data_IF_846385211990
#
_entry.id   IF_846385211990
#
_cell.length_a   1.000
_cell.length_b   1.000
_cell.length_c   1.000
_cell.angle_alpha   90.00
_cell.angle_beta   90.00
_cell.angle_gamma   90.00
#
_symmetry.space_group_name_H-M   'P 1'
#
loop_
_entity.id
_entity.type
_entity.pdbx_description
1 polymer ?
#
# COMPACT_ATOMS: atom_id res chain seq x y z
N UNK A 1 -48.61 -20.88 8.31
CA UNK A 1 -48.56 -22.15 7.71
C UNK A 1 -47.57 -23.36 8.01
N UNK A 2 -47.19 -23.53 9.05
CA UNK A 2 -46.07 -23.71 10.16
C UNK A 2 -45.61 -25.28 9.60
N UNK A 3 -44.24 -25.42 8.86
CA UNK A 3 -43.14 -26.37 8.83
C UNK A 3 -43.71 -27.19 7.68
N UNK A 4 -43.56 -26.72 6.16
CA UNK A 4 -44.12 -28.28 5.00
C UNK A 4 -43.31 -29.50 5.31
N UNK A 5 -41.88 -29.31 5.69
CA UNK A 5 -41.45 -30.14 6.64
C UNK A 5 -41.10 -30.52 7.53
N UNK A 6 -41.20 -31.35 8.39
CA UNK A 6 -41.07 -31.26 9.98
C UNK A 6 -40.46 -33.04 10.41
N UNK A 7 -39.34 -32.76 10.44
CA UNK A 7 -38.11 -33.66 11.67
C UNK A 7 -38.88 -33.75 12.74
N UNK A 8 -39.15 -35.37 12.86
CA UNK A 8 -39.47 -36.04 14.43
C UNK A 8 -38.59 -35.61 15.12
N UNK A 9 -37.13 -35.05 15.55
CA UNK A 9 -36.20 -34.41 15.97
C UNK A 9 -35.90 -33.29 15.81
N UNK A 10 -35.93 -32.17 16.70
CA UNK A 10 -35.27 -30.70 16.70
C UNK A 10 -33.74 -31.23 16.80
N UNK A 11 -32.93 -31.62 17.57
CA UNK A 11 -31.75 -32.00 17.64
C UNK A 11 -31.25 -33.77 16.75
N UNK A 12 -30.00 -33.69 16.57
CA UNK A 12 -29.18 -35.02 16.04
C UNK A 12 -28.41 -35.32 16.78
N UNK A 13 -28.18 -36.65 18.24
CA UNK A 13 -26.89 -36.82 18.79
C UNK A 13 -26.02 -37.15 17.72
N UNK A 14 -24.52 -37.30 17.38
CA UNK A 14 -23.79 -38.11 17.13
C UNK A 14 -22.59 -38.47 17.93
N UNK A 15 -22.75 -39.45 18.35
CA UNK A 15 -21.19 -40.23 19.04
C UNK A 15 -20.69 -40.31 17.96
N UNK A 16 -19.05 -39.68 18.31
CA UNK A 16 -17.78 -40.03 17.77
C UNK A 16 -17.16 -41.35 18.75
N UNK A 17 -16.52 -42.38 18.24
CA UNK A 17 -15.99 -43.28 18.42
C UNK A 17 -14.36 -43.31 17.85
N UNK A 18 -12.92 -43.05 17.98
CA UNK A 18 -11.65 -43.59 17.48
C UNK A 18 -11.80 -44.60 16.67
N UNK A 19 -11.52 -44.06 14.99
CA UNK A 19 -11.25 -45.37 14.06
C UNK A 19 -13.12 -45.96 13.74
N UNK A 20 -13.99 -45.33 14.22
CA UNK A 20 -15.32 -45.84 13.70
C UNK A 20 -15.82 -45.21 13.33
N UNK A 21 -16.91 -46.05 12.14
CA UNK A 21 -18.31 -45.22 11.02
C UNK A 21 -18.98 -44.54 11.97
N UNK A 22 -19.36 -42.86 12.09
CA UNK A 22 -20.52 -42.41 12.76
C UNK A 22 -21.50 -42.33 11.91
N UNK A 23 -22.73 -42.84 12.60
CA UNK A 23 -23.87 -42.73 11.50
C UNK A 23 -24.79 -42.75 12.69
N UNK A 24 -26.10 -41.44 12.52
CA UNK A 24 -27.21 -41.19 13.06
C UNK A 24 -28.51 -41.34 11.81
N UNK A 25 -29.40 -41.60 12.71
CA UNK A 25 -30.87 -41.31 11.58
C UNK A 25 -32.31 -40.63 12.16
N UNK A 26 -32.51 -40.11 11.62
CA UNK A 26 -33.41 -38.93 11.84
C UNK A 26 -34.97 -39.64 10.54
N UNK A 27 -36.28 -39.08 11.25
CA UNK A 27 -37.18 -38.95 10.17
C UNK A 27 -37.88 -37.74 9.76
N UNK A 28 -37.70 -37.66 8.03
CA UNK A 28 -38.20 -36.53 7.80
C UNK A 28 -39.97 -36.74 7.47
N UNK A 29 -41.09 -36.09 7.60
CA UNK A 29 -42.32 -36.31 7.53
C UNK A 29 -42.51 -34.85 6.80
N UNK A 30 -43.07 -35.07 5.46
CA UNK A 30 -43.25 -34.37 4.47
C UNK A 30 -45.48 -34.37 4.61
N UNK A 31 -45.80 -32.62 4.91
CA UNK A 31 -46.90 -32.29 5.05
C UNK A 31 -47.72 -32.17 4.59
N UNK A 32 -47.25 -31.61 3.17
CA UNK A 32 -48.02 -31.73 1.49
C UNK A 32 -47.18 -33.03 1.12
N UNK A 33 -48.30 -33.71 0.88
CA UNK A 33 -48.26 -35.05 0.32
C UNK A 33 -47.67 -34.93 -1.73
N UNK A 34 -48.00 -33.52 -2.07
CA UNK A 34 -47.77 -33.37 -3.49
C UNK A 34 -46.98 -32.19 -3.76
N UNK A 35 -46.02 -32.07 -2.98
CA UNK A 35 -44.40 -30.85 -3.21
C UNK A 35 -43.12 -32.08 -2.43
N UNK A 36 -42.31 -31.74 -3.98
CA UNK A 36 -40.90 -32.72 -3.56
C UNK A 36 -40.31 -30.86 -2.81
N UNK A 37 -39.58 -31.19 -1.48
CA UNK A 37 -38.39 -30.31 -0.61
C UNK A 37 -37.42 -30.83 -0.36
N UNK A 38 -36.64 -29.86 -0.85
CA UNK A 38 -35.31 -29.72 -0.67
C UNK A 38 -34.33 -29.30 0.85
N UNK A 39 -33.78 -30.12 1.24
CA UNK A 39 -33.06 -30.34 2.47
C UNK A 39 -31.79 -30.13 3.01
N UNK A 40 -31.07 -29.07 3.01
CA UNK A 40 -29.50 -28.69 3.38
C UNK A 40 -29.14 -28.74 4.29
N UNK A 41 -27.89 -29.78 5.03
CA UNK A 41 -26.95 -29.51 6.46
C UNK A 41 -26.19 -28.54 6.32
N UNK A 42 -26.37 -27.42 7.41
CA UNK A 42 -25.29 -26.55 7.35
C UNK A 42 -24.68 -26.55 9.25
N UNK A 43 -23.81 -26.58 9.44
CA UNK A 43 -23.04 -26.02 11.23
C UNK A 43 -22.99 -24.87 11.05
N UNK A 44 -22.92 -24.30 12.56
CA UNK A 44 -22.78 -22.69 13.13
C UNK A 44 -21.44 -22.76 13.26
N UNK A 45 -20.39 -23.54 13.29
CA UNK A 45 -19.32 -23.37 13.13
C UNK A 45 -18.33 -23.97 12.29
N UNK A 46 -18.28 -23.13 10.69
CA UNK A 46 -18.08 -24.05 9.27
C UNK A 46 -16.32 -24.25 9.73
N UNK A 47 -16.21 -23.27 10.45
CA UNK A 47 -14.42 -23.05 10.09
C UNK A 47 -13.71 -24.38 11.19
N UNK A 48 -14.79 -25.25 11.84
CA UNK A 48 -14.06 -26.56 12.56
C UNK A 48 -15.02 -28.09 12.44
N UNK A 49 -15.89 -27.46 11.35
CA UNK A 49 -16.92 -28.82 10.69
C UNK A 49 -17.19 -28.41 9.63
N UNK A 50 -17.16 -28.84 8.54
CA UNK A 50 -17.29 -28.40 7.19
C UNK A 50 -18.04 -29.67 6.46
N UNK A 51 -19.04 -30.06 6.10
CA UNK A 51 -19.55 -30.96 4.82
C UNK A 51 -18.73 -30.72 3.77
N UNK A 52 -18.35 -31.37 3.14
CA UNK A 52 -17.37 -31.28 2.20
C UNK A 52 -18.08 -30.93 0.81
N UNK A 53 -19.67 -32.02 1.28
CA UNK A 53 -20.86 -31.61 -0.19
C UNK A 53 -21.93 -31.37 0.64
N UNK A 54 -22.94 -30.44 0.16
CA UNK A 54 -23.70 -30.05 0.58
C UNK A 54 -25.45 -31.75 0.54
N UNK A 55 -25.50 -32.17 1.81
CA UNK A 55 -26.21 -33.40 1.45
C UNK A 55 -27.89 -32.90 1.36
N UNK A 56 -28.09 -32.73 -0.21
CA UNK A 56 -29.52 -32.27 -0.28
C UNK A 56 -30.46 -33.93 -0.56
N UNK A 57 -31.31 -33.68 0.36
CA UNK A 57 -32.75 -34.67 0.51
C UNK A 57 -33.24 -34.05 -0.26
N UNK A 58 -34.26 -35.12 -0.67
CA UNK A 58 -35.66 -34.63 -1.21
C UNK A 58 -36.54 -35.62 -1.00
N UNK A 59 -36.73 -35.42 0.07
CA UNK A 59 -38.34 -36.45 0.77
C UNK A 59 -39.08 -36.49 0.07
N UNK A 60 -39.83 -38.57 -0.66
CA UNK A 60 -40.75 -38.70 -1.20
C UNK A 60 -41.95 -38.24 -0.14
N UNK A 61 -42.98 -37.87 -0.96
CA UNK A 61 -43.96 -37.77 -0.79
C UNK A 61 -45.17 -38.15 0.61
N UNK A 62 -44.46 -38.85 1.25
CA UNK A 62 -44.88 -39.47 2.56
C UNK A 62 -43.45 -39.68 3.67
N UNK A 63 -43.79 -39.85 4.77
CA UNK A 63 -42.61 -39.65 6.10
C UNK A 63 -41.50 -41.11 5.64
N UNK A 64 -39.85 -40.81 5.77
CA UNK A 64 -38.96 -41.40 5.59
C UNK A 64 -37.80 -41.25 6.42
N UNK A 65 -36.71 -42.01 6.61
CA UNK A 65 -35.78 -42.38 7.33
C UNK A 65 -34.65 -41.73 6.58
N UNK A 66 -33.94 -40.86 6.90
CA UNK A 66 -32.04 -40.85 6.54
C UNK A 66 -31.21 -41.22 7.22
N UNK A 67 -30.24 -41.77 6.89
CA UNK A 67 -29.28 -41.94 7.78
C UNK A 67 -28.11 -40.90 7.21
N UNK A 68 -27.84 -40.21 8.36
CA UNK A 68 -26.44 -39.00 8.11
C UNK A 68 -25.02 -40.31 8.25
N UNK A 69 -23.91 -40.09 7.46
CA UNK A 69 -23.08 -41.05 7.08
C UNK A 69 -22.08 -40.54 7.70
N UNK A 70 -20.79 -39.98 8.71
CA UNK A 70 -19.57 -39.50 8.38
C UNK A 70 -18.34 -40.46 8.05
N UNK A 71 -17.62 -40.87 6.88
CA UNK A 71 -17.13 -41.33 6.45
C UNK A 71 -15.40 -40.67 6.42
N UNK A 72 -15.73 -39.44 5.88
CA UNK A 72 -13.92 -38.60 5.63
C UNK A 72 -13.32 -38.02 6.99
N UNK A 73 -11.78 -38.35 7.12
CA UNK A 73 -11.25 -37.78 7.66
C UNK A 73 -11.74 -36.16 8.20
N UNK A 74 -12.04 -35.64 7.36
CA UNK A 74 -12.36 -33.62 7.08
C UNK A 74 -13.74 -33.83 7.86
N UNK A 75 -14.45 -34.45 7.99
CA UNK A 75 -15.63 -34.60 8.52
C UNK A 75 -15.92 -35.12 9.83
N UNK A 76 -14.94 -35.52 10.52
CA UNK A 76 -14.92 -35.84 12.11
C UNK A 76 -14.48 -34.31 12.83
N UNK A 77 -14.56 -34.53 14.00
CA UNK A 77 -14.24 -33.58 14.47
C UNK A 77 -12.65 -34.11 15.05
N UNK A 78 -11.58 -33.17 15.57
CA UNK A 78 -10.08 -32.94 15.47
C UNK A 78 -10.57 -34.28 17.43
N UNK A 79 -10.40 -35.03 17.33
CA UNK A 79 -10.20 -36.46 18.60
C UNK A 79 -8.60 -36.00 19.23
N UNK A 80 -8.37 -36.07 20.77
CA UNK A 80 -6.99 -35.75 20.67
C UNK A 80 -6.49 -37.37 21.90
N UNK A 81 -5.42 -37.48 21.23
CA UNK A 81 -4.55 -38.76 21.01
C UNK A 81 -4.75 -39.40 22.22
N UNK A 82 -5.04 -39.28 24.04
CA UNK A 82 -4.69 -39.87 25.27
C UNK A 82 -6.00 -39.00 26.05
N UNK A 83 -6.73 -40.71 26.16
CA UNK A 83 -7.61 -40.69 27.00
C UNK A 83 -8.84 -41.30 25.88
N UNK A 84 -9.66 -42.60 26.46
CA UNK A 84 -10.42 -43.22 26.23
C UNK A 84 -11.69 -42.82 26.82
N UNK A 85 -12.67 -42.20 25.63
CA UNK A 85 -13.61 -41.37 26.14
C UNK A 85 -14.49 -42.01 24.86
N UNK A 86 -15.68 -43.07 25.67
CA UNK A 86 -15.98 -44.03 25.11
C UNK A 86 -17.54 -43.58 23.93
N UNK A 87 -17.71 -42.15 24.43
CA UNK A 87 -18.78 -41.38 23.51
C UNK A 87 -18.46 -39.82 23.52
N UNK A 88 -17.84 -39.10 22.24
CA UNK A 88 -18.39 -37.47 22.44
C UNK A 88 -19.86 -37.49 21.76
N UNK A 89 -20.70 -36.81 22.15
CA UNK A 89 -22.25 -36.87 22.06
C UNK A 89 -22.28 -35.24 21.20
N UNK A 90 -22.26 -34.86 19.69
CA UNK A 90 -22.34 -34.09 19.14
C UNK A 90 -24.00 -33.17 18.91
N UNK A 91 -24.49 -32.87 19.37
CA UNK A 91 -25.89 -32.75 19.00
C UNK A 91 -26.03 -31.51 18.04
N UNK A 92 -26.39 -31.97 16.52
CA UNK A 92 -25.89 -31.04 15.32
C UNK A 92 -27.90 -30.71 14.98
N UNK A 93 -28.42 -29.33 14.60
CA UNK A 93 -29.78 -29.30 14.19
C UNK A 93 -29.84 -29.43 13.01
N UNK A 94 -30.33 -29.71 12.11
CA UNK A 94 -30.76 -29.37 10.82
C UNK A 94 -31.42 -28.48 10.63
N UNK A 95 -30.97 -27.74 9.25
CA UNK A 95 -31.42 -26.27 8.82
C UNK A 95 -31.79 -26.75 7.07
N UNK A 96 -32.85 -26.82 6.51
CA UNK A 96 -32.85 -26.82 5.23
C UNK A 96 -32.70 -25.98 4.38
N UNK A 97 -31.55 -25.53 3.93
CA UNK A 97 -31.02 -24.67 3.08
C UNK A 97 -31.10 -24.98 1.62
N UNK A 98 -31.51 -24.07 0.60
CA UNK A 98 -31.07 -24.60 -1.07
C UNK A 98 -31.65 -23.69 -2.17
N UNK A 99 -30.16 -22.75 -2.37
CA UNK A 99 -30.81 -22.85 -3.66
C UNK A 99 -30.45 -24.39 -4.76
N UNK A 100 -31.17 -25.39 -5.33
CA UNK A 100 -30.91 -26.46 -5.76
C UNK A 100 -29.92 -26.14 -7.09
N UNK A 101 -28.47 -26.75 -7.30
CA UNK A 101 -28.22 -26.86 -8.57
C UNK A 101 -28.71 -27.31 -9.58
N UNK A 102 -28.07 -26.30 -10.98
CA UNK A 102 -29.25 -26.18 -11.87
C UNK A 102 -29.57 -27.17 -12.34
N UNK A 103 -28.39 -28.31 -12.35
CA UNK A 103 -28.92 -29.31 -12.62
C UNK A 103 -30.15 -30.38 -12.00
N UNK A 104 -30.09 -30.08 -10.95
CA UNK A 104 -31.36 -30.74 -9.79
C UNK A 104 -32.73 -30.02 -10.04
N UNK A 105 -32.32 -28.85 -10.45
CA UNK A 105 -33.61 -27.96 -10.92
C UNK A 105 -34.15 -27.87 -11.72
N UNK A 106 -33.43 -28.84 -12.83
CA UNK A 106 -33.82 -28.94 -13.96
C UNK A 106 -34.73 -30.46 -14.10
N UNK A 107 -34.10 -31.56 -13.64
CA UNK A 107 -34.83 -32.38 -12.99
C UNK A 107 -36.40 -32.62 -12.45
N UNK A 108 -36.57 -31.33 -11.90
CA UNK A 108 -37.67 -30.98 -11.09
C UNK A 108 -38.54 -30.48 -11.79
N UNK A 109 -38.26 -29.51 -12.60
CA UNK A 109 -39.06 -28.10 -12.82
C UNK A 109 -39.12 -29.10 -14.57
N UNK A 110 -39.74 -30.15 -14.59
CA UNK A 110 -40.22 -30.76 -15.86
C UNK A 110 -41.52 -30.31 -16.30
N UNK A 111 -42.89 -30.03 -14.97
CA UNK A 111 -43.61 -29.31 -15.02
C UNK A 111 -44.30 -28.11 -14.83
N UNK A 112 -44.64 -27.13 -15.64
CA UNK A 112 -45.09 -25.79 -15.17
C UNK A 112 -45.57 -25.31 -13.79
N UNK A 113 -45.77 -24.81 -12.80
CA UNK A 113 -46.21 -24.14 -12.21
C UNK A 113 -45.44 -23.11 -11.40
N UNK A 114 -46.15 -22.05 -10.69
CA UNK A 114 -45.31 -21.06 -9.66
C UNK A 114 -44.89 -22.12 -8.35
N UNK A 115 -43.93 -21.51 -8.10
CA UNK A 115 -43.16 -22.39 -6.84
C UNK A 115 -42.51 -21.27 -5.75
N UNK A 116 -43.13 -21.44 -4.39
CA UNK A 116 -42.68 -20.16 -3.43
C UNK A 116 -42.13 -21.02 -2.31
N UNK A 117 -40.63 -20.86 -1.89
CA UNK A 117 -40.14 -21.76 -1.34
C UNK A 117 -40.16 -20.60 0.12
N UNK A 118 -40.28 -21.24 1.54
CA UNK A 118 -39.85 -20.01 2.46
C UNK A 118 -39.16 -20.16 3.22
N UNK A 119 -38.10 -19.46 3.98
CA UNK A 119 -37.08 -19.63 4.96
C UNK A 119 -37.51 -20.19 6.13
N UNK A 120 -37.03 -21.17 7.04
CA UNK A 120 -37.44 -21.35 8.44
C UNK A 120 -35.95 -21.55 9.52
N UNK A 121 -35.67 -21.27 10.40
CA UNK A 121 -34.51 -21.23 11.03
C UNK A 121 -34.87 -21.62 12.69
N UNK A 122 -33.99 -22.65 12.45
CA UNK A 122 -33.92 -23.51 14.23
C UNK A 122 -32.59 -23.59 15.11
N UNK A 123 -32.66 -22.86 16.06
CA UNK A 123 -31.27 -22.40 17.06
C UNK A 123 -29.98 -23.53 17.17
N UNK A 124 -28.96 -23.73 17.25
CA UNK A 124 -28.07 -24.50 17.94
C UNK A 124 -27.33 -23.98 19.01
N UNK A 125 -27.46 -24.45 20.43
CA UNK A 125 -26.32 -23.58 21.54
C UNK A 125 -25.63 -24.75 22.11
N UNK A 126 -24.22 -24.21 22.48
CA UNK A 126 -23.24 -24.92 23.24
C UNK A 126 -23.77 -24.66 24.17
N UNK A 127 -23.70 -25.82 25.43
CA UNK A 127 -23.84 -25.03 26.81
C UNK A 127 -23.08 -26.26 27.80
N UNK A 128 -21.92 -25.52 28.28
CA UNK A 128 -20.83 -25.90 29.34
C UNK A 128 -19.54 -25.40 29.56
N UNK A 129 -19.19 -25.68 30.48
CA UNK A 129 -17.51 -25.29 30.61
C UNK A 129 -16.57 -25.29 29.98
N UNK A 130 -16.36 -26.45 29.02
CA UNK A 130 -15.45 -27.14 28.16
C UNK A 130 -15.52 -26.50 26.64
N UNK A 131 -16.87 -25.85 26.30
CA UNK A 131 -16.46 -24.88 24.97
C UNK A 131 -15.39 -23.94 24.95
N UNK A 132 -15.89 -23.51 25.78
CA UNK A 132 -14.12 -22.33 26.33
C UNK A 132 -12.68 -23.38 26.54
N UNK A 133 -12.51 -23.90 26.31
CA UNK A 133 -11.45 -25.32 26.53
C UNK A 133 -10.92 -25.62 24.81
N UNK A 134 -12.03 -25.61 23.96
CA UNK A 134 -11.99 -25.98 22.19
C UNK A 134 -11.53 -24.63 21.96
N UNK A 135 -11.96 -23.25 22.26
CA UNK A 135 -11.85 -22.17 21.50
C UNK A 135 -9.83 -21.82 21.95
N UNK A 136 -9.84 -22.57 22.80
CA UNK A 136 -7.97 -22.16 23.61
C UNK A 136 -7.23 -23.04 22.81
N UNK A 137 -7.44 -24.11 22.46
CA UNK A 137 -6.67 -25.79 21.78
C UNK A 137 -5.98 -25.53 20.44
N UNK A 138 -5.51 -23.99 19.86
CA UNK A 138 -4.27 -24.41 19.17
C UNK A 138 -3.00 -24.58 20.64
N UNK A 139 -3.10 -24.37 21.54
CA UNK A 139 -2.71 -24.95 21.95
C UNK A 139 -2.21 -26.55 23.10
N UNK A 140 -2.52 -27.08 22.22
CA UNK A 140 -2.56 -28.55 22.79
C UNK A 140 -0.67 -29.40 22.09
N UNK A 141 -0.22 -29.11 21.44
CA UNK A 141 1.32 -29.27 20.67
C UNK A 141 1.93 -28.48 22.37
N UNK A 142 1.31 -27.18 22.06
CA UNK A 142 2.33 -26.30 22.88
C UNK A 142 2.21 -26.16 24.49
N UNK A 143 1.43 -26.66 25.05
CA UNK A 143 0.83 -27.18 26.74
C UNK A 143 2.12 -28.44 27.42
N UNK A 144 2.37 -29.28 26.50
CA UNK A 144 3.16 -30.27 27.16
C UNK A 144 4.48 -29.22 27.45
N UNK A 145 5.00 -28.98 25.57
CA UNK A 145 6.27 -27.86 25.64
C UNK A 145 6.27 -26.86 26.76
N UNK A 146 5.60 -26.04 26.67
CA UNK A 146 5.45 -24.82 27.58
C UNK A 146 5.21 -25.06 29.14
N UNK A 147 4.57 -26.77 29.64
CA UNK A 147 5.16 -27.05 31.00
C UNK A 147 6.33 -27.55 31.30
N UNK A 148 6.91 -28.47 30.14
CA UNK A 148 8.28 -28.95 30.51
C UNK A 148 9.57 -27.35 30.10
N UNK A 149 8.97 -26.49 29.36
CA UNK A 149 10.15 -25.51 29.58
C UNK A 149 10.18 -24.41 30.37
N UNK A 150 8.69 -24.24 31.34
CA UNK A 150 8.30 -23.69 32.39
C UNK A 150 9.22 -24.23 33.36
N UNK A 151 8.98 -25.34 33.49
CA UNK A 151 10.00 -25.95 34.73
C UNK A 151 11.74 -25.83 34.34
N UNK A 152 11.56 -26.32 33.07
CA UNK A 152 13.49 -26.35 32.73
C UNK A 152 13.43 -25.01 32.60
N UNK A 153 13.09 -23.69 32.52
CA UNK A 153 13.57 -21.95 32.44
C UNK A 153 13.44 -21.48 33.99
N UNK A 154 12.48 -22.30 34.74
CA UNK A 154 12.56 -21.87 36.30
C UNK A 154 13.74 -21.80 36.97
N UNK A 155 14.89 -22.55 36.43
CA UNK A 155 16.14 -22.74 37.02
C UNK A 155 17.33 -21.81 36.76
N UNK A 156 16.37 -20.77 35.54
CA UNK A 156 17.80 -19.97 35.10
C UNK A 156 17.51 -18.55 35.49
N UNK A 157 18.55 -18.04 35.48
CA UNK A 157 19.14 -16.85 36.11
C UNK A 157 17.93 -15.66 34.87
N UNK A 158 17.93 -14.40 34.84
CA UNK A 158 17.50 -13.23 34.58
C UNK A 158 17.97 -13.43 33.26
N UNK A 159 19.58 -13.52 33.57
CA UNK A 159 20.46 -13.07 32.11
C UNK A 159 20.37 -14.07 31.10
N UNK A 160 20.47 -15.39 31.55
CA UNK A 160 20.06 -16.35 30.88
C UNK A 160 18.96 -16.68 29.65
N UNK A 161 17.56 -16.04 30.73
CA UNK A 161 16.83 -15.68 30.05
C UNK A 161 16.32 -15.05 29.08
N UNK A 162 17.19 -13.42 29.50
CA UNK A 162 17.42 -12.46 28.31
C UNK A 162 17.88 -13.42 27.06
N UNK A 163 19.35 -14.09 27.25
CA UNK A 163 19.99 -14.49 26.04
C UNK A 163 19.23 -15.54 25.14
N UNK A 164 18.03 -16.41 26.08
CA UNK A 164 17.30 -17.16 25.02
C UNK A 164 16.36 -15.96 24.51
N UNK A 165 15.83 -15.12 24.68
CA UNK A 165 15.25 -14.25 23.66
C UNK A 165 15.64 -14.31 22.39
N UNK A 166 16.84 -13.89 21.96
CA UNK A 166 17.54 -13.55 21.09
C UNK A 166 17.09 -14.65 19.61
N UNK A 167 17.53 -15.67 19.85
CA UNK A 167 16.85 -17.35 19.28
C UNK A 167 15.23 -17.09 19.12
N UNK A 168 14.74 -17.43 20.10
CA UNK A 168 13.08 -17.43 20.40
C UNK A 168 12.74 -16.33 19.52
N UNK A 169 13.13 -14.97 19.51
CA UNK A 169 12.72 -14.23 17.95
C UNK A 169 12.98 -13.92 16.75
N UNK A 170 14.07 -14.54 16.60
CA UNK A 170 14.72 -15.06 15.07
C UNK A 170 14.11 -16.47 14.68
N UNK A 171 13.69 -17.46 15.52
CA UNK A 171 12.66 -18.79 15.39
C UNK A 171 10.97 -17.46 14.75
N UNK A 172 10.00 -16.54 15.01
CA UNK A 172 9.47 -16.29 15.12
C UNK A 172 7.88 -16.44 15.55
N UNK A 173 8.80 -17.46 16.82
CA UNK A 173 7.92 -17.82 18.14
C UNK A 173 7.38 -17.20 18.94
N UNK A 174 5.83 -17.03 18.87
CA UNK A 174 5.61 -15.99 19.52
C UNK A 174 5.56 -16.27 21.07
N UNK A 175 4.71 -17.64 21.04
CA UNK A 175 4.57 -18.32 22.15
C UNK A 175 5.70 -18.93 23.08
N UNK A 176 6.71 -19.00 22.49
CA UNK A 176 7.98 -19.34 23.49
C UNK A 176 8.79 -17.87 23.93
N UNK A 177 8.93 -17.08 22.70
CA UNK A 177 9.01 -15.17 23.38
C UNK A 177 8.45 -14.69 24.66
N UNK A 178 6.48 -15.27 24.48
CA UNK A 178 5.49 -14.96 25.65
C UNK A 178 6.32 -15.70 27.03
N UNK A 179 6.45 -17.10 27.16
CA UNK A 179 7.38 -17.54 27.85
C UNK A 179 7.91 -17.25 28.52
N UNK A 180 9.61 -16.81 27.72
CA UNK A 180 10.65 -16.64 28.40
C UNK A 180 10.64 -14.97 29.15
N UNK A 181 9.55 -14.42 28.70
CA UNK A 181 9.32 -12.88 29.27
C UNK A 181 7.97 -12.68 30.49
N UNK A 182 7.46 -13.56 30.62
CA UNK A 182 6.85 -14.43 31.47
C UNK A 182 8.05 -15.16 32.74
N UNK A 183 8.65 -15.66 32.19
CA UNK A 183 9.69 -16.17 33.13
C UNK A 183 10.65 -15.04 33.79
N UNK A 184 10.77 -14.09 33.27
CA UNK A 184 11.72 -13.02 33.71
C UNK A 184 12.55 -12.59 33.03
N UNK A 185 12.82 -12.66 31.57
CA UNK A 185 13.70 -12.42 30.55
C UNK A 185 13.33 -11.00 30.35
N UNK A 186 14.08 -9.84 29.72
CA UNK A 186 14.38 -8.39 30.29
C UNK A 186 14.36 -8.21 28.36
N UNK A 187 13.16 -7.78 28.25
CA UNK A 187 12.83 -7.31 26.78
C UNK A 187 14.05 -6.31 26.22
N UNK A 188 14.15 -5.36 27.51
CA UNK A 188 14.71 -4.03 27.09
C UNK A 188 16.43 -4.20 27.45
N UNK A 189 17.25 -5.35 27.52
CA UNK A 189 18.25 -5.35 27.72
C UNK A 189 19.19 -5.20 25.97
N UNK A 190 20.03 -4.13 26.01
CA UNK A 190 20.98 -4.09 24.74
C UNK A 190 21.65 -5.51 23.99
N UNK A 191 21.32 -5.98 23.06
CA UNK A 191 21.79 -7.13 21.99
C UNK A 191 23.46 -5.77 21.80
N UNK A 192 24.35 -6.45 21.94
CA UNK A 192 25.97 -5.70 21.99
C UNK A 192 25.84 -5.58 19.92
N UNK A 193 25.63 -5.94 19.28
CA UNK A 193 25.94 -6.06 18.29
C UNK A 193 24.57 -6.28 17.03
N UNK A 194 23.43 -6.59 17.26
CA UNK A 194 22.24 -6.23 16.46
C UNK A 194 21.32 -5.51 16.41
N UNK A 195 21.12 -4.37 17.69
CA UNK A 195 20.21 -3.39 18.47
C UNK A 195 19.11 -4.16 19.27
N UNK A 196 18.49 -3.31 19.38
CA UNK A 196 16.94 -3.49 20.31
C UNK A 196 16.35 -5.06 19.86
N UNK A 197 15.48 -5.60 20.64
CA UNK A 197 15.12 -7.16 20.81
C UNK A 197 14.09 -6.50 19.72
N UNK A 198 13.42 -5.58 19.87
CA UNK A 198 12.22 -5.23 18.82
C UNK A 198 12.69 -4.84 17.63
N UNK A 199 14.03 -4.51 17.32
CA UNK A 199 14.02 -4.26 15.68
C UNK A 199 14.77 -5.88 15.31
N UNK A 200 15.09 -6.65 16.06
CA UNK A 200 15.36 -8.44 16.24
C UNK A 200 13.95 -8.67 14.90
N UNK A 201 12.95 -8.49 15.97
CA UNK A 201 11.80 -8.88 15.95
C UNK A 201 10.99 -8.56 14.31
N UNK A 202 11.56 -6.61 14.32
CA UNK A 202 11.32 -6.64 13.08
C UNK A 202 11.95 -7.19 11.74
N UNK A 203 13.32 -7.73 12.10
CA UNK A 203 13.82 -8.22 10.64
C UNK A 203 13.31 -9.39 10.37
N UNK A 204 12.48 -10.48 11.85
CA UNK A 204 11.97 -11.80 11.26
C UNK A 204 11.09 -11.47 10.79
N UNK A 205 10.56 -10.46 10.54
CA UNK A 205 8.66 -10.41 10.03
C UNK A 205 8.23 -10.45 10.40
N UNK A 206 7.90 -11.09 11.57
CA UNK A 206 7.04 -12.12 13.18
C UNK A 206 6.18 -11.11 13.21
N UNK A 207 5.08 -10.17 13.19
CA UNK A 207 4.00 -9.07 13.58
C UNK A 207 4.03 -10.16 14.99
N UNK A 208 3.42 -11.22 15.27
CA UNK A 208 2.90 -11.89 16.56
C UNK A 208 4.25 -10.84 17.60
N UNK A 209 5.33 -11.74 17.11
CA UNK A 209 6.50 -11.82 17.92
C UNK A 209 6.77 -10.00 18.71
N UNK A 210 6.41 -9.33 17.20
CA UNK A 210 6.48 -7.66 17.65
C UNK A 210 5.12 -6.75 18.38
N UNK A 211 3.99 -7.34 18.30
CA UNK A 211 2.99 -7.11 19.03
C UNK A 211 3.27 -8.38 20.60
N UNK A 212 4.10 -9.21 20.78
CA UNK A 212 4.77 -9.37 22.60
C UNK A 212 5.22 -8.77 23.03
N UNK A 213 6.41 -8.17 22.40
CA UNK A 213 7.31 -7.49 22.78
C UNK A 213 6.90 -5.97 23.03
N UNK A 214 5.56 -5.39 22.21
CA UNK A 214 5.15 -4.22 22.59
C UNK A 214 4.23 -4.12 23.73
N UNK A 215 3.20 -5.28 23.69
CA UNK A 215 2.90 -5.53 24.91
C UNK A 215 3.40 -5.73 26.72
N UNK A 216 4.75 -6.06 26.38
CA UNK A 216 5.95 -6.24 27.33
C UNK A 216 6.45 -5.32 27.99
N UNK A 217 6.17 -4.06 27.34
CA UNK A 217 6.78 -2.58 27.37
C UNK A 217 8.10 -2.47 26.90
N UNK A 218 8.72 -3.11 25.95
CA UNK A 218 9.89 -2.73 25.48
C UNK A 218 10.17 -1.11 24.55
N UNK A 219 11.19 -0.63 24.84
CA UNK A 219 11.81 0.37 24.35
C UNK A 219 11.47 -0.07 22.87
N UNK A 220 11.04 1.40 21.86
CA UNK A 220 11.85 1.09 20.66
C UNK A 220 13.17 2.64 20.61
N UNK A 221 13.60 2.09 19.49
CA UNK A 221 15.41 3.06 19.07
C UNK A 221 14.86 3.15 17.64
N UNK A 222 16.07 4.04 16.81
CA UNK A 222 16.01 4.47 16.02
C UNK A 222 16.08 3.30 14.49
N UNK A 223 16.34 2.17 14.94
CA UNK A 223 16.67 0.90 14.33
C UNK A 223 15.50 0.56 13.77
N UNK A 224 14.53 0.67 14.58
CA UNK A 224 13.30 -0.61 14.29
C UNK A 224 12.69 0.21 12.98
N UNK A 225 12.60 1.49 12.60
CA UNK A 225 11.91 2.08 11.58
C UNK A 225 13.31 1.89 10.28
N UNK A 226 14.42 2.00 10.31
CA UNK A 226 15.15 1.39 8.99
C UNK A 226 15.34 -0.10 9.18
N UNK A 227 14.96 -0.70 10.02
CA UNK A 227 14.56 -2.44 10.14
C UNK A 227 12.95 -2.53 8.87
N UNK A 228 12.30 -1.94 9.11
CA UNK A 228 11.08 -1.88 9.01
C UNK A 228 10.78 -1.29 7.80
N UNK A 229 11.66 -0.39 7.30
CA UNK A 229 11.76 -0.08 5.89
C UNK A 229 12.21 -0.42 4.99
N UNK A 230 14.17 -1.06 5.33
CA UNK A 230 14.64 -2.27 4.58
C UNK A 230 13.99 -3.42 4.28
N UNK A 231 12.87 -4.30 4.48
CA UNK A 231 11.97 -4.88 5.00
C UNK A 231 10.35 -4.53 3.97
N UNK A 232 10.20 -3.49 3.80
CA UNK A 232 9.41 -3.21 3.03
C UNK A 232 8.11 -3.47 3.67
N UNK A 233 8.19 -3.34 5.05
CA UNK A 233 6.70 -3.85 5.72
C UNK A 233 6.47 -2.38 6.40
N UNK A 234 5.47 -2.15 5.86
CA UNK A 234 4.46 -0.90 5.84
C UNK A 234 3.53 -1.09 7.20
N UNK A 235 2.82 -1.97 7.35
CA UNK A 235 2.40 -2.73 7.82
C UNK A 235 3.23 -2.54 9.59
N UNK A 236 4.38 -3.02 9.76
CA UNK A 236 5.32 -3.05 10.98
C UNK A 236 5.12 -2.01 11.35
N UNK A 237 5.44 -0.74 10.42
CA UNK A 237 5.51 0.42 10.34
C UNK A 237 4.44 1.08 11.06
N UNK A 238 3.39 0.90 10.62
CA UNK A 238 2.42 1.06 11.32
C UNK A 238 1.44 0.52 12.81
N UNK A 239 2.08 -0.37 12.68
CA UNK A 239 1.88 -0.50 14.34
C UNK A 239 2.64 -0.03 15.18
N UNK A 240 4.35 -0.23 14.77
CA UNK A 240 5.21 1.41 15.47
C UNK A 240 4.31 1.88 15.84
N UNK A 241 4.35 3.03 14.57
CA UNK A 241 3.38 4.61 15.44
C UNK A 241 2.78 4.61 16.07
N UNK A 242 1.33 3.43 15.88
CA UNK A 242 0.55 3.48 16.28
C UNK A 242 0.62 3.19 18.01
N UNK A 243 1.90 1.97 18.31
CA UNK A 243 2.03 1.57 19.53
C UNK A 243 3.12 2.65 20.30
N UNK A 244 3.98 3.38 20.12
CA UNK A 244 5.17 4.12 20.26
C UNK A 244 4.28 5.35 19.70
N UNK A 245 3.97 6.46 20.73
CA UNK A 245 3.64 7.97 20.67
C UNK A 245 4.90 8.73 20.22
N UNK A 246 6.17 8.45 20.63
CA UNK A 246 7.38 9.00 20.43
C UNK A 246 8.41 8.95 19.16
N UNK A 247 7.77 7.95 18.93
CA UNK A 247 8.63 7.20 17.33
C UNK A 247 8.67 8.73 16.46
N UNK A 248 9.57 8.76 16.01
CA UNK A 248 9.57 10.13 14.83
C UNK A 248 10.17 9.00 13.84
N UNK A 249 9.62 9.37 12.51
CA UNK A 249 9.71 8.94 10.92
C UNK A 249 10.70 9.11 10.75
N UNK A 250 11.58 10.71 11.16
CA UNK A 250 12.37 10.88 10.48
C UNK A 250 13.54 10.88 11.10
N UNK A 251 13.76 9.88 12.25
CA UNK A 251 14.92 9.00 13.13
C UNK A 251 16.37 9.00 12.02
N UNK A 252 17.14 9.38 12.85
CA UNK A 252 18.28 9.27 11.79
C UNK A 252 19.50 8.15 12.44
N UNK A 253 19.90 7.63 12.14
CA UNK A 253 20.87 6.13 12.33
C UNK A 253 22.52 6.84 12.41
N UNK A 254 23.61 6.32 12.92
CA UNK A 254 24.61 6.88 13.20
C UNK A 254 25.32 7.53 11.66
N UNK A 255 25.04 7.45 10.73
CA UNK A 255 25.46 7.92 9.25
C UNK A 255 24.49 8.95 8.60
N UNK A 256 23.15 9.72 9.59
CA UNK A 256 22.58 10.78 9.18
C UNK A 256 21.05 10.32 8.27
N UNK A 257 20.86 8.92 8.17
CA UNK A 257 20.22 8.40 6.72
C UNK A 257 19.03 8.15 8.06
N UNK A 258 17.72 8.30 7.30
CA UNK A 258 16.30 8.57 7.95
C UNK A 258 15.75 7.32 7.17
N UNK A 259 14.91 6.37 7.61
CA UNK A 259 14.27 5.12 7.55
C UNK A 259 13.71 5.46 5.95
N UNK A 260 13.36 6.94 4.76
CA UNK A 260 12.73 7.30 3.40
C UNK A 260 14.67 6.85 2.89
N UNK A 261 15.38 7.13 3.40
CA UNK A 261 16.81 6.38 2.48
C UNK A 261 17.14 5.51 2.29
N UNK A 262 16.20 4.52 3.32
CA UNK A 262 16.59 2.97 3.20
C UNK A 262 15.38 2.61 2.42
N UNK A 263 14.51 3.10 2.46
CA UNK A 263 13.13 2.89 1.69
C UNK A 263 13.48 2.70 -0.33
N UNK A 264 14.39 4.33 -0.32
CA UNK A 264 14.49 4.69 -1.47
C UNK A 264 16.15 3.80 -2.13
N UNK A 265 16.70 3.19 -1.27
CA UNK A 265 18.00 2.52 -1.66
C UNK A 265 18.18 1.16 -1.96
N UNK A 266 16.40 0.86 -1.25
CA UNK A 266 16.25 -0.75 -1.45
C UNK A 266 15.06 -1.15 -2.50
N UNK A 267 14.13 0.10 -3.60
CA UNK A 267 13.37 0.45 -4.46
C UNK A 267 11.95 0.47 -3.61
N UNK A 268 11.94 0.47 -2.64
CA UNK A 268 10.17 0.36 -1.89
C UNK A 268 9.87 1.53 -2.30
N UNK A 269 8.97 1.74 -3.24
CA UNK A 269 8.18 2.68 -3.12
C UNK A 269 6.35 3.02 -2.78
N UNK A 270 6.29 2.00 -1.95
CA UNK A 270 5.05 1.86 -0.88
C UNK A 270 5.09 2.28 0.56
N UNK A 271 6.88 1.79 0.71
CA UNK A 271 7.55 2.70 1.71
C UNK A 271 7.24 3.94 1.85
N UNK A 272 8.10 4.40 0.63
CA UNK A 272 8.60 5.59 0.34
C UNK A 272 7.32 6.73 1.02
N UNK A 273 5.86 5.89 0.08
CA UNK A 273 5.01 7.07 -0.04
C UNK A 273 4.13 6.60 1.17
N UNK A 274 4.18 5.57 2.20
CA UNK A 274 3.96 5.44 3.29
C UNK A 274 4.68 6.85 4.72
N UNK A 275 6.05 6.91 4.16
CA UNK A 275 7.02 7.45 5.20
C UNK A 275 6.47 8.87 4.68
N UNK A 276 6.19 9.97 3.41
CA UNK A 276 6.08 10.84 2.91
C UNK A 276 4.30 11.28 3.51
N UNK A 277 3.49 10.26 3.71
CA UNK A 277 2.52 10.35 4.10
C UNK A 277 1.63 10.64 5.49
N UNK A 278 3.02 10.22 5.95
CA UNK A 278 3.03 9.95 7.94
C UNK A 278 3.88 11.55 7.86
N UNK A 279 4.39 12.65 7.16
CA UNK A 279 5.44 13.66 7.80
C UNK A 279 6.96 13.03 7.54
N UNK A 280 7.51 11.86 6.57
CA UNK A 280 8.63 11.66 6.63
C UNK A 280 9.63 13.09 5.64
N UNK A 281 10.27 13.24 5.66
CA UNK A 281 11.04 14.46 5.16
C UNK A 281 11.94 14.05 3.77
N UNK A 282 11.56 14.08 2.70
CA UNK A 282 11.91 13.29 1.42
C UNK A 282 13.18 14.38 1.09
N UNK A 283 13.96 15.37 1.37
CA UNK A 283 14.62 16.39 1.48
C UNK A 283 15.45 15.82 1.78
N UNK A 284 15.92 15.35 3.62
CA UNK A 284 16.81 15.26 4.25
C UNK A 284 17.86 14.44 3.59
N UNK A 285 19.18 15.10 4.11
CA UNK A 285 20.56 14.83 3.57
C UNK A 285 21.15 14.23 4.93
N UNK A 286 21.92 13.14 4.68
CA UNK A 286 22.71 12.31 5.87
C UNK A 286 23.98 12.97 5.41
N UNK A 287 25.34 12.35 6.21
CA UNK A 287 26.35 13.25 6.62
C UNK A 287 26.87 12.90 5.46
N UNK A 288 27.00 12.53 4.42
CA UNK A 288 27.34 12.50 3.08
C UNK A 288 27.16 13.37 2.29
N UNK A 289 25.62 14.17 2.59
CA UNK A 289 25.26 15.22 1.54
C UNK A 289 24.27 14.21 0.79
N UNK A 290 23.81 12.92 1.27
CA UNK A 290 23.09 11.94 0.10
C UNK A 290 21.29 12.15 0.22
N UNK A 291 20.82 12.50 -0.51
CA UNK A 291 19.17 12.57 -0.29
C UNK A 291 18.91 11.24 -0.27
N UNK A 292 17.60 10.73 -0.20
CA UNK A 292 16.46 9.51 -0.72
C UNK A 292 16.97 9.24 -2.46
N UNK A 293 16.86 10.78 -2.91
CA UNK A 293 16.41 10.61 -4.24
C UNK A 293 18.44 10.04 -4.96
N UNK A 294 19.21 10.63 -4.42
CA UNK A 294 20.62 10.22 -4.61
C UNK A 294 20.81 8.79 -4.48
N UNK A 295 20.40 8.22 -3.38
CA UNK A 295 20.30 6.47 -3.02
C UNK A 295 19.07 6.26 -4.03
N UNK A 296 18.43 6.38 -4.37
CA UNK A 296 17.25 5.56 -5.61
C UNK A 296 17.96 5.66 -6.58
N UNK A 297 18.38 6.82 -6.74
CA UNK A 297 19.38 6.92 -8.23
C UNK A 297 20.23 6.27 -8.48
N UNK A 298 21.11 6.19 -7.46
CA UNK A 298 22.41 5.25 -7.59
C UNK A 298 21.81 3.94 -8.00
N UNK A 299 21.14 3.50 -7.27
CA UNK A 299 20.53 1.66 -7.26
C UNK A 299 19.97 1.47 -8.60
N UNK A 300 19.71 2.80 -9.17
CA UNK A 300 18.81 2.56 -10.81
C UNK A 300 17.36 2.42 -9.96
N UNK A 301 16.99 2.59 -9.14
CA UNK A 301 15.39 2.50 -8.83
C UNK A 301 14.35 3.11 -9.16
N UNK A 302 13.73 3.02 -10.52
CA UNK A 302 12.89 4.03 -11.49
C UNK A 302 11.94 4.09 -10.54
N UNK A 303 10.81 3.39 -9.63
CA UNK A 303 9.87 3.84 -9.88
C UNK A 303 9.64 4.45 -8.38
N UNK A 304 10.98 4.61 -7.21
CA UNK A 304 11.60 5.19 -6.24
C UNK A 304 11.86 6.81 -6.58
N UNK A 305 12.49 6.60 -7.59
CA UNK A 305 13.16 7.80 -8.58
C UNK A 305 11.67 8.68 -8.56
N UNK A 306 10.98 7.81 -9.42
CA UNK A 306 9.47 9.02 -10.05
C UNK A 306 8.81 9.28 -8.65
N UNK A 307 8.69 8.59 -7.80
CA UNK A 307 8.08 8.79 -6.74
C UNK A 307 8.55 9.87 -5.99
N UNK A 308 9.88 9.75 -5.80
CA UNK A 308 10.65 11.02 -5.08
C UNK A 308 10.42 12.23 -5.53
N UNK A 309 10.63 12.39 -6.98
CA UNK A 309 10.63 13.51 -8.13
C UNK A 309 9.17 14.37 -7.93
N UNK A 310 7.89 13.68 -7.81
CA UNK A 310 6.79 13.55 -7.45
C UNK A 310 6.26 14.29 -5.96
N UNK A 311 7.50 14.06 -5.43
CA UNK A 311 6.86 14.74 -3.61
C UNK A 311 8.01 15.78 -3.45
N UNK A 312 9.04 15.74 -4.35
CA UNK A 312 10.31 16.79 -3.56
C UNK A 312 10.96 17.54 -4.84
N UNK A 313 11.58 18.56 -4.39
CA UNK A 313 11.99 19.16 -5.02
C UNK A 313 13.79 19.06 -5.43
N UNK A 314 14.52 18.10 -4.94
CA UNK A 314 15.33 17.92 -4.64
C UNK A 314 16.57 17.28 -5.87
N UNK A 315 16.16 17.40 -6.64
CA UNK A 315 16.58 17.12 -8.15
C UNK A 315 18.42 17.10 -8.28
N UNK A 316 18.43 18.28 -7.86
CA UNK A 316 19.73 19.42 -8.02
C UNK A 316 20.58 19.32 -6.90
N UNK A 317 20.50 18.99 -5.72
CA UNK A 317 20.52 18.39 -4.57
C UNK A 317 22.11 18.28 -5.07
N UNK A 318 23.53 18.36 -4.32
CA UNK A 318 24.53 17.69 -4.68
C UNK A 318 24.92 17.25 -3.29
N UNK A 319 25.88 15.87 -3.38
CA UNK A 319 26.53 15.39 -2.68
C UNK A 319 27.58 15.75 -1.96
N UNK A 320 28.12 15.70 -0.95
CA UNK A 320 29.67 16.32 -0.60
C UNK A 320 30.87 16.06 -1.27
N UNK A 321 30.83 15.58 -2.56
CA UNK A 321 31.79 15.07 -3.80
C UNK A 321 30.91 15.89 -5.05
N UNK A 322 30.23 16.48 -4.91
CA UNK A 322 29.43 17.74 -6.44
C UNK A 322 28.74 16.30 -6.83
N UNK A 323 28.61 15.35 -6.84
CA UNK A 323 27.41 14.81 -7.67
C UNK A 323 26.25 14.98 -7.44
N UNK A 324 24.93 14.86 -8.54
CA UNK A 324 23.69 14.95 -8.57
C UNK A 324 23.37 13.87 -8.31
N UNK A 325 21.81 13.35 -8.44
CA UNK A 325 21.20 12.00 -8.29
C UNK A 325 21.64 11.68 -10.34
N UNK A 326 21.54 12.25 -11.14
CA UNK A 326 21.35 12.32 -12.40
C UNK A 326 23.28 11.96 -12.42
N UNK A 327 24.24 12.53 -12.30
CA UNK A 327 25.46 11.83 -12.35
C UNK A 327 25.91 10.66 -11.53
N UNK A 328 25.24 10.16 -10.62
CA UNK A 328 25.04 8.90 -9.76
C UNK A 328 24.58 7.84 -10.56
N UNK A 329 23.07 8.40 -10.72
CA UNK A 329 22.78 7.36 -12.21
C UNK A 329 23.76 7.05 -13.53
N UNK A 330 24.25 8.46 -13.92
CA UNK A 330 24.96 8.03 -15.23
C UNK A 330 25.88 7.17 -15.05
N UNK A 331 26.90 7.42 -13.98
CA UNK A 331 28.31 6.59 -13.32
C UNK A 331 28.07 5.07 -13.55
N UNK A 332 26.26 4.72 -12.80
CA UNK A 332 26.64 3.75 -12.24
C UNK A 332 25.51 3.06 -13.45
N UNK A 333 25.52 3.69 -14.56
CA UNK A 333 24.91 2.88 -15.67
C UNK A 333 23.75 2.52 -15.90
N UNK A 334 22.72 3.85 -15.22
CA UNK A 334 20.93 3.98 -15.26
C UNK A 334 20.15 4.19 -16.13
N UNK A 335 20.83 4.00 -17.23
CA UNK A 335 20.02 4.68 -18.48
C UNK A 335 18.91 4.89 -18.76
N UNK A 336 18.22 4.01 -17.85
CA UNK A 336 16.25 3.99 -18.01
C UNK A 336 16.18 5.25 -16.75
N UNK A 337 16.61 5.48 -16.26
CA UNK A 337 16.93 6.63 -15.21
C UNK A 337 17.21 8.52 -15.94
N UNK A 338 17.96 8.63 -16.97
CA UNK A 338 18.22 9.79 -17.24
C UNK A 338 17.55 10.23 -17.64
N UNK A 339 16.86 9.87 -18.51
CA UNK A 339 15.15 10.46 -19.31
C UNK A 339 14.83 11.27 -18.02
N UNK A 340 14.24 10.81 -16.71
CA UNK A 340 13.27 11.57 -15.51
C UNK A 340 14.40 12.48 -15.00
N UNK A 341 15.91 11.96 -14.76
CA UNK A 341 16.70 12.97 -14.36
C UNK A 341 17.73 14.03 -14.99
N UNK A 342 16.97 14.10 -16.04
CA UNK A 342 17.48 15.10 -16.90
C UNK A 342 16.93 16.36 -16.93
N UNK A 343 17.81 17.57 -17.10
CA UNK A 343 17.81 18.91 -16.28
C UNK A 343 16.80 20.00 -16.89
N UNK A 344 15.60 19.69 -18.14
CA UNK A 344 15.53 20.49 -18.47
C UNK A 344 13.93 20.62 -18.36
N UNK A 345 13.59 20.19 -17.24
CA UNK A 345 12.22 20.65 -16.32
C UNK A 345 12.71 21.66 -15.37
N UNK A 346 14.01 21.89 -14.56
CA UNK A 346 14.76 22.74 -13.80
C UNK A 346 14.74 24.19 -14.34
N UNK A 347 15.21 24.12 -15.98
CA UNK A 347 15.26 25.87 -16.29
C UNK A 347 13.84 26.03 -16.62
N UNK A 348 12.67 25.35 -17.06
CA UNK A 348 11.43 25.66 -17.20
C UNK A 348 10.81 25.96 -15.99
N UNK A 349 11.32 25.31 -14.76
CA UNK A 349 10.40 25.62 -13.78
C UNK A 349 10.85 27.00 -13.01
N UNK A 350 12.42 26.92 -13.24
CA UNK A 350 12.84 28.48 -12.52
C UNK A 350 12.31 29.72 -13.33
N UNK A 351 12.53 29.29 -14.99
CA UNK A 351 11.54 30.69 -15.37
C UNK A 351 10.28 30.86 -15.17
N UNK A 352 9.29 29.66 -14.58
CA UNK A 352 7.84 29.82 -14.63
C UNK A 352 7.71 30.61 -12.85
N UNK A 353 8.99 30.33 -12.02
CA UNK A 353 9.05 31.20 -10.84
C UNK A 353 9.41 32.09 -10.80
N UNK A 354 10.31 32.94 -11.81
CA UNK A 354 11.21 34.19 -12.27
C UNK A 354 12.22 33.49 -11.14
N UNK A 355 13.31 32.69 -10.77
CA UNK A 355 14.55 32.26 -10.44
C UNK A 355 15.06 32.35 -10.85
N UNK A 356 16.17 33.50 -11.27
CA UNK A 356 16.79 33.96 -12.06
C UNK A 356 18.68 33.36 -11.43
N UNK A 357 18.47 33.03 -9.93
CA UNK A 357 19.86 32.43 -9.41
C UNK A 357 19.37 31.34 -9.99
N UNK A 358 18.35 30.60 -9.62
CA UNK A 358 18.59 28.98 -10.13
C UNK A 358 18.41 28.70 -11.68
N UNK A 359 18.12 29.53 -12.32
CA UNK A 359 18.21 29.17 -13.54
C UNK A 359 19.70 29.52 -14.42
N UNK A 360 21.01 30.49 -13.65
CA UNK A 360 21.97 30.57 -14.00
C UNK A 360 22.85 29.55 -13.76
N UNK A 361 22.51 28.89 -12.47
CA UNK A 361 22.73 27.31 -12.05
C UNK A 361 22.44 26.50 -12.82
N UNK A 362 21.34 26.36 -12.98
CA UNK A 362 20.95 25.31 -14.67
C UNK A 362 21.67 25.05 -15.63
N UNK A 363 22.23 26.18 -16.55
CA UNK A 363 22.97 26.60 -17.63
C UNK A 363 24.13 26.28 -17.84
N UNK A 364 24.56 26.85 -16.22
CA UNK A 364 26.49 26.62 -15.82
C UNK A 364 26.53 25.09 -15.77
N UNK A 365 25.49 23.81 -15.32
CA UNK A 365 25.26 22.69 -15.26
C UNK A 365 25.26 22.17 -16.51
N UNK A 366 25.18 22.89 -17.73
CA UNK A 366 24.68 22.51 -18.26
C UNK A 366 23.24 21.83 -19.30
N UNK A 367 22.19 22.25 -18.93
CA UNK A 367 20.65 22.24 -19.18
C UNK A 367 20.36 22.91 -20.03
N UNK A 368 19.46 22.53 -21.21
CA UNK A 368 19.11 22.62 -22.62
C UNK A 368 18.85 24.04 -22.41
N UNK A 369 19.03 24.70 -22.90
CA UNK A 369 18.24 25.89 -22.85
C UNK A 369 16.85 26.28 -23.80
N UNK A 370 17.24 25.75 -24.57
CA UNK A 370 15.58 25.43 -25.19
C UNK A 370 14.64 23.98 -25.45
N UNK A 371 15.21 23.28 -24.50
CA UNK A 371 14.33 22.45 -24.32
C UNK A 371 12.62 22.59 -23.69
N UNK A 372 12.02 21.56 -24.28
CA UNK A 372 10.11 21.92 -24.48
C UNK A 372 9.80 21.07 -23.51
N UNK A 373 8.63 21.61 -22.94
CA UNK A 373 7.42 20.93 -22.08
C UNK A 373 6.73 20.07 -22.63
N UNK A 374 5.86 19.15 -22.52
CA UNK A 374 4.56 18.85 -23.14
C UNK A 374 3.63 19.52 -23.59
N UNK A 375 3.87 20.99 -23.83
CA UNK A 375 3.31 21.61 -24.35
C UNK A 375 3.86 22.51 -25.17
N UNK A 376 4.96 21.88 -26.09
CA UNK A 376 5.74 22.48 -26.07
C UNK A 376 6.55 23.73 -26.03
N UNK A 377 6.71 24.69 -24.90
CA UNK A 377 7.28 25.51 -24.16
C UNK A 377 8.44 25.26 -23.83
N UNK A 378 8.95 26.28 -24.58
CA UNK A 378 10.61 26.61 -23.47
C UNK A 378 10.60 27.13 -22.27
N UNK A 379 11.86 27.73 -21.90
CA UNK A 379 12.19 28.13 -20.94
C UNK A 379 11.45 29.48 -20.89
N UNK A 380 11.74 30.09 -22.43
CA UNK A 380 11.42 31.39 -22.49
C UNK A 380 9.98 31.90 -22.59
N UNK A 381 9.14 31.09 -23.20
CA UNK A 381 7.91 31.06 -22.88
C UNK A 381 7.29 30.92 -21.39
N UNK A 382 7.84 30.33 -20.62
CA UNK A 382 7.67 30.32 -19.17
C UNK A 382 8.14 32.16 -18.77
N UNK A 383 9.20 32.26 -19.13
CA UNK A 383 10.01 33.44 -17.94
C UNK A 383 8.69 34.82 -19.21
N UNK A 384 8.84 34.75 -20.44
CA UNK A 384 7.88 35.58 -20.72
C UNK A 384 6.42 36.00 -20.24
N UNK A 385 5.65 34.72 -20.09
CA UNK A 385 4.53 34.76 -20.03
C UNK A 385 4.34 35.28 -18.87
N UNK A 386 5.56 35.12 -17.33
CA UNK A 386 5.70 35.38 -16.04
C UNK A 386 5.75 36.60 -15.74
N UNK A 387 6.44 37.28 -16.38
CA UNK A 387 6.72 38.99 -16.63
C UNK A 387 8.51 39.12 -16.11
N UNK A 388 9.48 37.84 -15.80
CA UNK A 388 10.47 38.04 -15.44
C UNK A 388 11.63 38.39 -16.43
N UNK A 389 11.91 39.52 -16.18
CA UNK A 389 12.67 40.49 -17.29
C UNK A 389 14.08 39.71 -17.52
N UNK A 390 14.80 39.28 -15.68
CA UNK A 390 15.94 38.81 -15.30
C UNK A 390 16.06 37.45 -15.85
N UNK A 391 15.04 36.98 -15.48
CA UNK A 391 15.04 35.51 -16.27
C UNK A 391 15.06 35.47 -17.68
N UNK A 392 14.63 36.23 -18.84
CA UNK A 392 13.99 36.66 -20.19
C UNK A 392 15.80 36.72 -20.46
N UNK A 393 16.35 37.66 -19.78
CA UNK A 393 18.09 38.50 -20.36
C UNK A 393 19.16 37.07 -19.93
N UNK A 394 18.87 36.34 -18.71
CA UNK A 394 19.34 35.27 -18.18
C UNK A 394 19.49 34.35 -19.75
N UNK A 395 17.79 33.76 -20.18
CA UNK A 395 18.03 32.78 -21.05
C UNK A 395 18.28 33.10 -22.39
N UNK A 396 18.27 34.28 -23.12
CA UNK A 396 18.87 35.17 -24.48
C UNK A 396 20.33 34.76 -24.31
N UNK A 397 20.65 35.10 -23.40
CA UNK A 397 22.43 35.07 -23.06
C UNK A 397 22.89 33.82 -23.31
N UNK A 398 22.24 33.07 -22.98
CA UNK A 398 22.33 31.82 -23.18
C UNK A 398 21.96 30.66 -24.32
N UNK A 399 21.52 31.33 -25.50
CA UNK A 399 21.09 31.49 -26.90
C UNK A 399 19.63 30.60 -27.42
N UNK A 400 18.55 31.33 -25.76
CA UNK A 400 17.87 31.06 -26.00
C UNK A 400 17.08 31.21 -27.53
N UNK A 401 15.94 30.27 -28.24
CA UNK A 401 15.74 31.02 -29.31
C UNK A 401 14.66 31.98 -29.44
N UNK A 402 14.48 32.85 -29.95
CA UNK A 402 13.46 33.66 -29.86
C UNK A 402 11.80 33.51 -29.97
N UNK A 403 11.92 33.22 -31.80
CA UNK A 403 11.03 32.68 -31.91
C UNK A 403 10.51 31.21 -32.04
N UNK A 404 10.73 30.66 -30.92
CA UNK A 404 10.44 29.15 -30.87
C UNK A 404 8.74 29.31 -30.86
N UNK A 405 7.84 28.37 -31.61
CA UNK A 405 6.47 28.50 -31.52
C UNK A 405 6.42 26.82 -30.67
N UNK A 406 5.49 27.36 -29.61
CA UNK A 406 4.79 25.95 -29.03
C UNK A 406 3.66 25.06 -30.08
N UNK A 407 3.05 24.50 -29.43
CA UNK A 407 2.66 23.16 -30.03
C UNK A 407 0.63 24.09 -30.32
N UNK A 408 0.35 25.19 -30.03
CA UNK A 408 -0.69 26.21 -30.41
C UNK A 408 -0.44 27.18 -31.22
N UNK A 409 1.25 27.18 -31.58
CA UNK A 409 1.49 28.60 -32.83
C UNK A 409 2.16 29.34 -31.48
N UNK A 410 2.34 29.71 -30.47
CA UNK A 410 2.53 30.36 -30.01
C UNK A 410 3.91 30.98 -29.75
N UNK A 411 4.25 31.94 -29.96
CA UNK A 411 6.00 32.35 -29.74
C UNK A 411 5.96 32.95 -27.94
N UNK A 412 7.34 33.30 -27.21
CA UNK A 412 7.49 34.02 -26.31
C UNK A 412 7.38 35.40 -26.19
N UNK A 413 7.08 35.90 -27.34
CA UNK A 413 6.89 37.26 -27.62
C UNK A 413 5.25 37.51 -27.49
N UNK A 414 4.67 36.39 -27.70
CA UNK A 414 2.83 36.51 -27.74
C UNK A 414 2.44 35.91 -26.56
N UNK A 415 3.24 35.08 -25.24
CA UNK A 415 2.87 35.00 -24.19
C UNK A 415 3.48 36.29 -23.83
N UNK A 416 4.26 36.78 -23.88
CA UNK A 416 4.21 38.21 -22.98
C UNK A 416 3.28 39.26 -23.84
N UNK A 417 3.06 39.20 -24.48
CA UNK A 417 1.92 40.17 -24.94
C UNK A 417 0.54 39.85 -24.07
N UNK A 418 0.41 38.44 -24.38
CA UNK A 418 -1.12 38.42 -23.79
C UNK A 418 -1.42 38.35 -22.06
N UNK A 419 0.12 38.27 -21.39
CA UNK A 419 0.20 38.43 -19.84
C UNK A 419 0.51 40.17 -19.51
N UNK A 420 0.58 41.15 -20.57
CA UNK A 420 0.70 41.91 -20.60
C UNK A 420 2.14 43.00 -20.16
N UNK A 421 2.91 42.02 -20.30
CA UNK A 421 4.20 42.76 -19.61
C UNK A 421 5.14 43.06 -20.74
N UNK A 422 4.97 44.36 -20.95
CA UNK A 422 5.47 45.40 -22.07
C UNK A 422 7.21 45.64 -21.69
N UNK A 423 7.77 45.34 -20.84
CA UNK A 423 9.05 45.58 -20.78
C UNK A 423 9.66 44.29 -21.06
N UNK A 424 9.28 42.74 -20.91
CA UNK A 424 9.41 41.74 -21.67
C UNK A 424 9.41 41.78 -23.14
N UNK A 425 8.43 42.16 -23.90
CA UNK A 425 7.96 41.98 -24.84
C UNK A 425 8.84 43.01 -25.78
N UNK A 426 9.05 44.32 -25.44
CA UNK A 426 10.25 45.12 -25.90
C UNK A 426 12.01 44.53 -25.63
N UNK A 427 11.91 43.94 -24.56
CA UNK A 427 13.22 42.97 -24.48
C UNK A 427 13.35 42.28 -25.59
N UNK A 428 12.50 41.14 -25.65
CA UNK A 428 12.39 40.28 -26.99
C UNK A 428 12.46 40.56 -28.54
N UNK A 429 11.59 41.18 -28.51
CA UNK A 429 11.81 42.51 -30.00
C UNK A 429 13.31 42.92 -29.83
N UNK A 430 14.07 43.38 -29.15
CA UNK A 430 15.42 44.29 -28.82
C UNK A 430 16.01 42.90 -29.60
N UNK A 431 16.13 41.79 -29.13
CA UNK A 431 16.36 40.74 -29.18
C UNK A 431 16.17 39.59 -30.74
N UNK A 432 15.24 40.58 -31.73
CA UNK A 432 15.22 40.09 -33.02
C UNK A 432 14.01 39.35 -32.95
N UNK A 433 13.30 38.88 -31.66
CA UNK A 433 11.88 38.71 -32.24
C UNK A 433 10.75 38.86 -33.10
N UNK A 434 10.35 37.86 -33.95
CA UNK A 434 9.30 38.95 -35.07
C UNK A 434 8.20 39.22 -34.53
N UNK A 435 8.34 40.77 -34.27
CA UNK A 435 6.63 41.34 -34.14
C UNK A 435 5.61 41.76 -35.40
N UNK A 436 5.18 41.12 -35.97
CA UNK A 436 3.76 41.62 -36.76
C UNK A 436 2.77 41.41 -36.29
N UNK A 437 1.65 42.79 -36.69
CA UNK A 437 0.37 42.79 -36.28
C UNK A 437 -0.53 41.70 -35.93
N UNK A 438 -1.08 41.22 -37.19
CA UNK A 438 -1.48 40.01 -37.50
C UNK A 438 -1.09 38.82 -36.68
N UNK A 439 0.19 38.93 -36.20
CA UNK A 439 0.34 37.47 -35.15
C UNK A 439 -0.23 37.88 -33.69
N UNK A 440 -0.49 38.86 -33.65
CA UNK A 440 -0.85 39.44 -32.31
C UNK A 440 -2.35 39.64 -31.96
N UNK A 441 -2.99 39.35 -32.90
CA UNK A 441 -4.47 40.59 -33.63
C UNK A 441 -5.00 39.10 -33.07
N UNK A 442 -4.89 37.91 -32.62
CA UNK A 442 -5.34 36.41 -32.36
C UNK A 442 -5.64 36.39 -30.75
N UNK A 443 -4.86 37.18 -30.31
CA UNK A 443 -4.74 37.21 -29.10
C UNK A 443 -6.03 38.11 -28.41
N UNK A 444 -7.02 37.58 -26.99
CA UNK A 444 -8.10 37.99 -26.96
C UNK A 444 -7.88 39.75 -26.17
N UNK A 445 -8.92 40.72 -26.84
CA UNK A 445 -9.24 42.16 -26.70
C UNK A 445 -7.63 43.41 -25.87
N UNK A 446 -8.55 44.40 -25.98
CA UNK A 446 -7.68 44.97 -26.95
C UNK A 446 -6.00 45.24 -25.57
N UNK A 447 -5.04 44.57 -26.36
CA UNK A 447 -3.32 45.67 -26.28
C UNK A 447 -3.58 46.84 -26.82
N UNK A 448 -3.31 47.62 -25.67
CA UNK A 448 -3.10 48.93 -26.24
C UNK A 448 -1.90 49.08 -26.75
N UNK A 449 -1.97 48.43 -28.34
CA UNK A 449 -0.56 48.65 -28.91
C UNK A 449 0.24 50.31 -29.15
N UNK A 450 -1.17 51.17 -28.75
CA UNK A 450 -0.28 52.23 -28.77
C UNK A 450 1.01 52.36 -28.26
N UNK A 451 1.24 51.60 -26.77
CA UNK A 451 2.12 51.95 -26.24
C UNK A 451 3.40 51.20 -27.07
N UNK A 452 2.67 50.69 -28.23
CA UNK A 452 4.07 50.23 -28.94
C UNK A 452 4.25 50.89 -30.36
N UNK A 453 3.17 51.49 -30.83
CA UNK A 453 3.73 52.04 -32.29
C UNK A 453 4.93 53.24 -33.10
N UNK A 454 5.02 53.65 -31.50
CA UNK A 454 6.49 54.39 -31.43
C UNK A 454 7.24 54.32 -30.86
N UNK A 455 8.19 52.50 -30.89
CA UNK A 455 9.03 52.17 -29.85
C UNK A 455 10.23 52.25 -31.64
N UNK A 456 11.40 52.46 -31.93
CA UNK A 456 12.31 52.76 -32.57
C UNK A 456 12.75 50.90 -32.89
N UNK A 457 12.37 49.82 -32.34
CA UNK A 457 12.46 48.16 -32.41
C UNK A 457 11.25 47.47 -33.39
N UNK A 458 10.69 48.43 -34.02
CA UNK A 458 8.92 47.93 -34.38
C UNK A 458 9.91 48.37 -36.12
N UNK A 459 10.52 47.37 -37.18
CA UNK A 459 10.88 47.89 -38.47
C UNK A 459 9.62 48.23 -39.18
N UNK A 460 8.66 48.39 -38.88
CA UNK A 460 7.98 48.44 -39.83
C UNK A 460 6.71 49.62 -39.36
N UNK A 461 6.42 50.64 -40.39
CA UNK A 461 5.94 51.72 -39.85
C UNK A 461 4.50 51.31 -40.27
N UNK A 462 3.47 51.06 -38.91
CA UNK A 462 2.30 51.69 -39.37
C UNK A 462 1.21 52.56 -40.10
N UNK A 463 1.50 52.08 -41.31
CA UNK A 463 1.03 52.80 -42.67
C UNK A 463 -0.35 52.92 -42.40
N UNK A 464 -1.04 54.04 -41.70
CA UNK A 464 -2.31 54.58 -42.21
C UNK A 464 -1.95 55.60 -43.76
N UNK A 465 -2.53 55.20 -44.71
CA UNK A 465 -3.35 55.83 -45.77
C UNK A 465 -3.87 55.32 -46.52
N UNK A 466 -4.90 55.01 -46.19
CA UNK A 466 -5.75 54.71 -47.45
C UNK A 466 -6.28 55.77 -48.55
N UNK A 467 -5.27 55.63 -49.82
CA UNK A 467 -5.79 56.72 -51.09
C UNK A 467 -7.33 56.10 -51.16
N UNK A 468 -8.40 57.52 -51.03
CA UNK A 468 -9.30 57.22 -51.78
C UNK A 468 -9.74 58.19 -51.93
N UNK A 469 -9.42 58.73 -53.65
CA UNK A 469 -9.92 60.09 -54.20
C UNK A 469 -10.31 58.80 -55.33
#
# INVERSE_FOLDING_TARGET
>A
MDRLVKPDVKEVELSFKRDNKCSTSFRLSNLMHTMSVAVNLTTTNSSLFSFTQPYSIIPPLSSSSYTLLLSHPSDHPPLPATVPHDVINVKASMLPTGKAGLEDLRRLFARPGPHVFRDATIPISFVGPHVVEFLISQRTQISRFSFFFSKAVSGCSGSELTALLKPAIASGDADLVSSLIEAGGDVNRNVSDTGSLLSLAVRSGSIEVVKVLIASACKADSSVLHDAAAMNRVDLVEILCKSFPEIDVNWVDSVGRSPIHIAASNGHVEMLKFCISVGGNAEVSDCKGWTPLHCAAEKGHLDSTKCLLECSNVKYVVTKNGKTAFALAAENGHSNLLGFLRFDDLLLRAARLDDAHGLKSCLAQGAEVNGRDQNGWTPLHRAAFKGGIECVKVLLNHGAQVDVVDDAGYTPLHCAVEAGHVQVALLLVAHGARANVKSLEGVVSPVNLDRFKNHPALVHPVCHEKERA
#
